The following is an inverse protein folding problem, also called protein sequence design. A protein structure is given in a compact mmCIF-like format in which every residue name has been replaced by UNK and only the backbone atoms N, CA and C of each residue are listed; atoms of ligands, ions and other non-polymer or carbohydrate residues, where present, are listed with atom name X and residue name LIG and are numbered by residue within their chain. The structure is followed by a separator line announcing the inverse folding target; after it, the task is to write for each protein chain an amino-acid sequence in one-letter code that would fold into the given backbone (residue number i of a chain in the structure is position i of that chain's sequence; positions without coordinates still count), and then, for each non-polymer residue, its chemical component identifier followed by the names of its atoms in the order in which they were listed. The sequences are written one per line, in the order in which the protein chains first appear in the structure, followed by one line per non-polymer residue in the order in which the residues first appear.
data_IF_054596899830
#
_entry.id   IF_054596899830
#
_cell.length_a   1.000
_cell.length_b   1.000
_cell.length_c   1.000
_cell.angle_alpha   90.00
_cell.angle_beta   90.00
_cell.angle_gamma   90.00
#
_symmetry.space_group_name_H-M   'P 1'
#
loop_
_entity.id
_entity.type
_entity.pdbx_description
1 polymer ?
#
# COMPACT_ATOMS: atom_id res chain seq x y z
N UNK A 1 -18.44 13.64 20.16
CA UNK A 1 -17.19 13.57 19.63
C UNK A 1 -17.38 12.94 18.26
N UNK A 2 -16.96 13.57 16.84
CA UNK A 2 -17.13 13.34 15.60
C UNK A 2 -16.77 12.26 15.10
N UNK A 3 -17.57 10.98 14.48
CA UNK A 3 -17.29 9.86 14.45
C UNK A 3 -16.13 9.67 13.82
N UNK A 4 -15.03 8.23 14.15
CA UNK A 4 -14.14 8.37 12.95
C UNK A 4 -14.25 7.85 11.94
N UNK A 5 -13.65 8.97 10.57
CA UNK A 5 -13.80 9.04 8.92
C UNK A 5 -13.34 8.07 8.46
N UNK A 6 -12.59 6.66 9.12
CA UNK A 6 -11.20 6.24 8.90
C UNK A 6 -11.87 5.15 8.36
N UNK A 7 -12.71 4.57 9.22
CA UNK A 7 -13.12 3.47 7.95
C UNK A 7 -13.93 3.45 7.08
N UNK A 8 -14.45 4.47 6.54
CA UNK A 8 -14.75 5.11 5.24
C UNK A 8 -14.02 5.41 4.31
N UNK A 9 -12.94 6.20 4.96
CA UNK A 9 -12.17 6.63 4.26
C UNK A 9 -10.94 5.54 3.48
N UNK A 10 -10.61 4.24 4.41
CA UNK A 10 -10.51 3.24 4.16
C UNK A 10 -11.18 2.47 3.11
N UNK A 11 -12.32 2.19 3.47
CA UNK A 11 -13.01 1.57 2.56
C UNK A 11 -13.19 2.13 1.03
N UNK A 12 -12.72 3.24 0.55
CA UNK A 12 -13.18 4.23 -0.68
C UNK A 12 -11.36 3.73 -0.98
N UNK A 13 -10.39 4.32 0.12
CA UNK A 13 -9.40 4.04 -0.89
C UNK A 13 -8.90 2.47 -1.11
N UNK A 14 -9.26 1.75 -0.32
CA UNK A 14 -9.26 0.14 -0.84
C UNK A 14 -9.73 -0.41 -1.72
N UNK A 15 -11.08 0.13 -2.14
CA UNK A 15 -11.78 -0.37 -3.21
C UNK A 15 -11.67 0.68 -4.38
N UNK A 16 -10.76 1.81 -4.73
CA UNK A 16 -9.94 2.14 -5.54
C UNK A 16 -8.74 1.26 -6.11
N UNK A 17 -7.79 0.69 -4.90
CA UNK A 17 -6.30 -0.18 -5.04
C UNK A 17 -7.59 -1.92 -5.78
N UNK A 18 -8.33 -1.81 -5.53
CA UNK A 18 -8.93 -3.36 -5.92
C UNK A 18 -9.74 -3.45 -7.56
N UNK A 19 -10.14 -1.92 -7.95
CA UNK A 19 -10.47 -0.96 -9.39
C UNK A 19 -9.03 -1.35 -10.33
N UNK A 20 -8.49 -0.70 -9.30
CA UNK A 20 -6.81 -0.53 -10.39
C UNK A 20 -6.31 -2.12 -10.71
N UNK A 21 -6.20 -2.94 -9.40
CA UNK A 21 -5.70 -4.42 -9.90
C UNK A 21 -6.42 -5.33 -10.43
N UNK A 22 -8.24 -4.35 -10.47
CA UNK A 22 -9.15 -5.86 -11.62
C UNK A 22 -8.94 -5.19 -13.21
N UNK A 23 -8.44 -3.89 -13.26
CA UNK A 23 -8.74 -3.53 -14.70
C UNK A 23 -7.17 -3.05 -15.12
N UNK A 24 -5.96 -3.41 -14.31
CA UNK A 24 -4.46 -3.32 -14.90
C UNK A 24 -4.86 -4.51 -16.18
N UNK A 25 -4.05 -4.20 -16.84
CA UNK A 25 -2.98 -3.48 -17.20
C UNK A 25 -3.64 -1.83 -17.95
N UNK A 26 -5.04 -1.59 -18.16
CA UNK A 26 -5.65 -0.77 -19.07
C UNK A 26 -5.52 -0.73 -20.20
N UNK A 27 -4.92 -1.42 -21.12
CA UNK A 27 -4.63 -1.58 -22.40
C UNK A 27 -5.20 -2.79 -23.25
N UNK A 28 -5.64 -1.86 -24.39
CA UNK A 28 -6.04 -3.24 -25.46
C UNK A 28 -7.35 -3.00 -25.65
N UNK A 29 -7.99 -2.28 -24.55
CA UNK A 29 -9.85 -2.27 -25.05
C UNK A 29 -10.19 -2.83 -26.04
N UNK A 30 -11.35 -3.34 -25.86
CA UNK A 30 -12.35 -3.93 -27.61
C UNK A 30 -13.56 -4.52 -27.06
N UNK A 31 -14.13 -5.00 -27.68
CA UNK A 31 -15.72 -5.83 -27.75
C UNK A 31 -14.78 -7.23 -27.40
N UNK A 32 -15.44 -8.36 -27.25
CA UNK A 32 -15.17 -9.02 -26.89
C UNK A 32 -16.07 -10.20 -28.03
N UNK A 33 -17.20 -9.41 -28.81
CA UNK A 33 -18.02 -10.36 -29.45
C UNK A 33 -18.99 -11.08 -28.75
N UNK A 34 -19.13 -11.47 -27.69
CA UNK A 34 -20.04 -12.09 -26.83
C UNK A 34 -20.91 -11.46 -26.00
N UNK A 35 -21.79 -11.56 -25.79
CA UNK A 35 -22.96 -10.74 -24.94
C UNK A 35 -22.56 -10.36 -23.61
N UNK A 36 -22.79 -8.88 -22.81
CA UNK A 36 -22.47 -8.77 -21.89
C UNK A 36 -22.29 -9.30 -20.75
N UNK A 37 -23.30 -10.12 -20.11
CA UNK A 37 -23.62 -11.16 -19.28
C UNK A 37 -22.93 -12.75 -19.17
N UNK A 38 -22.73 -12.96 -20.77
CA UNK A 38 -22.71 -14.33 -20.84
C UNK A 38 -22.02 -15.11 -19.91
N UNK A 39 -21.14 -14.52 -18.98
CA UNK A 39 -19.85 -14.60 -18.40
C UNK A 39 -20.90 -15.27 -17.37
N UNK A 40 -21.86 -14.80 -16.83
CA UNK A 40 -22.76 -15.54 -15.47
C UNK A 40 -22.83 -17.02 -15.30
N UNK A 41 -22.91 -17.74 -17.05
CA UNK A 41 -24.04 -18.68 -17.20
C UNK A 41 -23.01 -19.65 -17.95
N UNK A 42 -21.43 -18.95 -17.91
CA UNK A 42 -20.56 -20.01 -18.71
C UNK A 42 -20.44 -20.78 -18.16
N UNK A 43 -19.51 -21.96 -18.83
CA UNK A 43 -19.49 -23.50 -17.95
C UNK A 43 -17.80 -23.49 -17.67
N UNK A 44 -18.01 -24.09 -16.28
CA UNK A 44 -16.51 -23.99 -15.31
C UNK A 44 -15.08 -24.11 -16.52
N UNK A 45 -13.73 -23.21 -16.69
CA UNK A 45 -13.04 -24.00 -17.37
C UNK A 45 -12.37 -25.24 -17.12
N UNK A 46 -11.80 -26.21 -17.70
CA UNK A 46 -11.42 -27.20 -17.95
C UNK A 46 -9.84 -26.82 -16.95
N UNK A 47 -9.22 -26.17 -17.54
CA UNK A 47 -8.32 -25.39 -16.41
C UNK A 47 -8.18 -23.98 -15.56
N UNK A 48 -8.79 -24.09 -14.27
CA UNK A 48 -8.92 -23.47 -13.71
C UNK A 48 -7.51 -22.93 -12.67
N UNK A 49 -6.90 -22.36 -12.04
CA UNK A 49 -5.74 -21.76 -11.08
C UNK A 49 -7.01 -21.81 -10.03
N UNK A 50 -6.54 -22.84 -8.65
CA UNK A 50 -6.50 -22.33 -7.49
C UNK A 50 -6.16 -21.19 -7.08
N UNK A 51 -5.21 -21.12 -6.93
CA UNK A 51 -4.42 -19.80 -6.66
C UNK A 51 -5.29 -18.41 -7.08
N UNK A 52 -5.60 -18.00 -8.35
CA UNK A 52 -6.10 -17.25 -8.48
C UNK A 52 -7.98 -17.03 -8.04
N UNK A 53 -8.31 -18.31 -7.71
CA UNK A 53 -9.36 -18.42 -6.89
C UNK A 53 -9.04 -17.91 -5.37
N UNK A 54 -7.98 -18.15 -4.87
CA UNK A 54 -7.14 -18.07 -3.50
C UNK A 54 -7.38 -16.54 -3.38
N UNK A 55 -6.58 -16.03 -4.69
CA UNK A 55 -6.08 -14.52 -4.48
C UNK A 55 -7.43 -13.79 -4.29
N UNK A 56 -8.32 -13.97 -5.86
CA UNK A 56 -9.61 -13.35 -5.15
C UNK A 56 -11.06 -13.12 -4.16
N UNK A 57 -10.94 -14.61 -3.51
CA UNK A 57 -11.11 -14.55 -1.69
C UNK A 57 -10.47 -13.63 -1.25
N UNK A 58 -9.22 -13.95 -0.78
CA UNK A 58 -8.01 -13.11 0.04
C UNK A 58 -8.52 -11.68 -0.38
N UNK A 59 -8.59 -10.63 -1.77
CA UNK A 59 -8.21 -9.53 -2.15
C UNK A 59 -9.98 -8.74 -1.86
N UNK A 60 -10.98 -9.63 -1.60
CA UNK A 60 -12.24 -9.16 -1.14
C UNK A 60 -12.60 -9.22 0.55
N UNK A 61 -11.69 -10.02 1.00
CA UNK A 61 -11.76 -10.13 2.37
C UNK A 61 -11.69 -8.53 3.43
N UNK A 62 -10.94 -8.14 2.98
CA UNK A 62 -10.39 -6.79 3.42
C UNK A 62 -11.90 -5.85 3.07
N UNK A 63 -12.24 -5.84 1.73
CA UNK A 63 -13.15 -4.77 1.41
C UNK A 63 -14.03 -5.03 2.24
N UNK A 64 -14.78 -6.59 2.73
CA UNK A 64 -16.11 -6.39 3.09
C UNK A 64 -15.75 -6.17 4.90
N UNK A 65 -14.89 -6.61 5.17
CA UNK A 65 -14.76 -5.83 6.29
C UNK A 65 -14.70 -4.84 6.65
N UNK A 66 -14.10 -3.97 5.94
CA UNK A 66 -14.08 -2.27 6.09
C UNK A 66 -14.92 -2.15 6.14
N UNK A 67 -15.77 -2.07 4.94
CA UNK A 67 -17.28 -1.58 4.45
C UNK A 67 -17.93 -2.17 5.71
N UNK A 68 -18.03 -3.16 6.03
CA UNK A 68 -19.00 -3.40 7.39
C UNK A 68 -18.44 -2.78 8.90
N UNK A 69 -17.47 -2.30 8.63
CA UNK A 69 -16.77 -1.50 10.12
C UNK A 69 -17.25 0.01 9.59
N UNK A 70 -17.49 0.24 8.54
CA UNK A 70 -18.09 1.68 7.91
C UNK A 70 -19.86 1.84 7.87
N UNK A 71 -20.04 1.00 8.05
CA UNK A 71 -21.67 1.08 8.47
C UNK A 71 -22.24 1.31 10.12
N UNK A 72 -23.39 2.07 10.07
CA UNK A 72 -23.94 2.09 11.17
C UNK A 72 -23.83 1.14 12.10
N UNK A 73 -23.36 2.05 13.67
CA UNK A 73 -23.35 0.81 14.93
C UNK A 73 -24.43 0.44 14.78
N UNK A 74 -25.53 1.06 15.13
CA UNK A 74 -27.00 1.05 14.99
C UNK A 74 -28.06 0.09 14.19
N UNK A 75 -27.21 -0.15 13.51
CA UNK A 75 -27.56 -1.58 12.44
C UNK A 75 -27.87 -3.03 12.95
N UNK A 76 -28.83 -3.62 13.13
CA UNK A 76 -28.63 -5.15 13.59
C UNK A 76 -27.19 -5.48 12.59
N UNK A 77 -26.67 -7.24 13.35
CA UNK A 77 -25.75 -7.74 12.57
C UNK A 77 -25.84 -8.24 11.64
N UNK A 78 -27.10 -9.28 11.11
CA UNK A 78 -27.23 -9.47 9.96
C UNK A 78 -27.23 -8.36 9.17
N UNK A 79 -27.93 -6.68 9.21
CA UNK A 79 -28.42 -6.14 8.23
C UNK A 79 -26.78 -5.41 7.51
N UNK A 80 -26.10 -5.56 8.54
CA UNK A 80 -24.68 -4.91 8.05
C UNK A 80 -23.68 -5.93 7.22
N UNK A 81 -23.70 -7.16 7.97
CA UNK A 81 -23.25 -8.46 6.52
C UNK A 81 -23.93 -8.48 5.82
N UNK A 82 -25.25 -8.42 5.72
CA UNK A 82 -26.10 -8.42 4.35
C UNK A 82 -25.48 -7.40 3.27
N UNK A 83 -25.88 -6.12 3.58
CA UNK A 83 -25.31 -4.60 2.77
C UNK A 83 -24.14 -4.76 2.56
N UNK A 84 -23.40 -5.26 3.08
CA UNK A 84 -21.73 -5.38 3.72
C UNK A 84 -20.82 -6.39 2.10
N UNK A 85 -21.70 -7.10 2.12
CA UNK A 85 -21.13 -8.34 1.62
C UNK A 85 -21.73 -8.14 0.05
N UNK A 86 -22.98 -7.56 -0.04
CA UNK A 86 -23.78 -7.47 -1.48
C UNK A 86 -23.17 -6.18 -2.25
N UNK A 87 -22.86 -4.87 -1.09
CA UNK A 87 -21.84 -4.23 -2.05
C UNK A 87 -20.81 -4.68 -2.27
N UNK A 88 -20.15 -5.46 -1.52
CA UNK A 88 -18.77 -5.85 -2.30
C UNK A 88 -18.97 -6.59 -3.94
N UNK A 89 -20.30 -7.34 -4.01
CA UNK A 89 -20.53 -8.28 -4.83
C UNK A 89 -20.42 -7.42 -5.94
N UNK A 90 -21.72 -6.10 -5.62
CA UNK A 90 -21.69 -5.46 -6.72
C UNK A 90 -21.06 -4.45 -7.23
N UNK A 91 -19.88 -4.66 -6.45
CA UNK A 91 -18.35 -3.83 -6.84
C UNK A 91 -17.86 -4.72 -7.75
N UNK A 92 -17.44 -6.30 -7.29
CA UNK A 92 -17.15 -7.11 -8.15
C UNK A 92 -17.68 -7.43 -9.87
N UNK A 93 -19.41 -7.50 -9.88
CA UNK A 93 -20.13 -7.75 -10.39
C UNK A 93 -19.87 -6.18 -12.01
N UNK A 94 -19.66 -5.37 -11.20
CA UNK A 94 -19.12 -4.19 -11.82
C UNK A 94 -17.99 -4.27 -12.19
N UNK A 95 -16.79 -4.91 -11.90
CA UNK A 95 -15.42 -4.87 -11.98
C UNK A 95 -15.82 -5.80 -12.98
N UNK A 96 -15.86 -7.09 -13.13
CA UNK A 96 -16.18 -8.05 -13.92
C UNK A 96 -16.97 -7.80 -15.31
N UNK A 97 -17.54 -6.89 -15.67
CA UNK A 97 -18.82 -6.59 -16.57
C UNK A 97 -17.53 -5.56 -17.23
N UNK A 98 -16.82 -5.20 -16.43
CA UNK A 98 -16.10 -3.83 -17.18
C UNK A 98 -15.05 -4.65 -17.98
N UNK A 99 -13.94 -5.72 -16.93
CA UNK A 99 -12.83 -6.79 -17.56
C UNK A 99 -13.63 -7.89 -18.46
N UNK A 100 -15.02 -7.62 -19.31
CA UNK A 100 -15.63 -8.21 -20.66
C UNK A 100 -14.90 -7.69 -21.89
N UNK A 101 -14.89 -5.95 -21.54
CA UNK A 101 -13.81 -5.31 -22.83
C UNK A 101 -12.46 -5.45 -22.48
N UNK A 102 -11.66 -6.01 -21.50
CA UNK A 102 -10.17 -5.88 -21.07
C UNK A 102 -9.52 -7.70 -22.00
N UNK A 103 -8.82 -7.29 -23.40
CA UNK A 103 -8.14 -8.68 -23.57
C UNK A 103 -7.65 -9.61 -23.12
N UNK A 104 -7.02 -9.27 -21.92
CA UNK A 104 -5.65 -10.06 -21.02
C UNK A 104 -6.64 -10.71 -19.91
N UNK A 105 -7.83 -10.44 -19.92
CA UNK A 105 -9.01 -10.82 -18.62
C UNK A 105 -9.73 -11.74 -19.69
N UNK A 106 -10.32 -12.86 -18.49
CA UNK A 106 -11.22 -13.13 -18.90
C UNK A 106 -12.81 -12.85 -18.19
N UNK A 107 -13.57 -12.38 -17.97
CA UNK A 107 -14.75 -12.52 -17.22
C UNK A 107 -15.28 -13.81 -16.73
N UNK A 108 -15.77 -14.09 -15.81
CA UNK A 108 -16.10 -15.56 -14.93
C UNK A 108 -17.22 -15.13 -14.13
N UNK A 109 -18.18 -16.45 -13.98
CA UNK A 109 -18.48 -16.69 -12.81
C UNK A 109 -18.01 -17.52 -11.20
N UNK A 110 -16.95 -17.95 -12.39
CA UNK A 110 -15.91 -18.20 -10.40
C UNK A 110 -15.50 -17.10 -9.92
N UNK A 111 -14.73 -16.34 -10.42
CA UNK A 111 -13.96 -15.11 -10.04
C UNK A 111 -14.75 -14.16 -9.16
N UNK A 112 -16.19 -13.65 -9.94
CA UNK A 112 -17.69 -12.76 -9.02
C UNK A 112 -18.19 -14.06 -7.86
N UNK A 113 -18.04 -14.78 -8.09
CA UNK A 113 -18.46 -16.05 -7.03
C UNK A 113 -17.23 -15.81 -6.08
N UNK A 114 -15.96 -16.03 -6.05
CA UNK A 114 -14.76 -16.05 -5.23
C UNK A 114 -14.94 -15.02 -4.72
N UNK A 115 -14.66 -14.13 -5.21
CA UNK A 115 -15.19 -12.16 -4.80
C UNK A 115 -16.72 -11.82 -3.98
N UNK A 116 -16.75 -12.80 -4.25
CA UNK A 116 -18.51 -12.32 -3.36
C UNK A 116 -18.19 -13.16 -2.43
N UNK A 117 -17.46 -14.41 -2.07
CA UNK A 117 -17.65 -14.98 -0.71
C UNK A 117 -16.08 -14.59 -0.11
N UNK A 118 -15.39 -14.23 -0.44
CA UNK A 118 -14.37 -13.12 0.04
C UNK A 118 -14.94 -11.84 0.80
N UNK A 119 -15.84 -11.36 -0.01
CA UNK A 119 -17.09 -10.13 0.23
C UNK A 119 -17.63 -10.52 1.81
N UNK A 120 -18.05 -11.46 1.86
CA UNK A 120 -18.88 -12.51 2.59
C UNK A 120 -18.37 -12.81 3.82
N UNK A 121 -17.17 -13.52 3.54
CA UNK A 121 -16.44 -13.47 4.98
C UNK A 121 -15.91 -12.39 5.58
N UNK A 122 -15.08 -11.55 4.69
CA UNK A 122 -14.84 -9.87 5.19
C UNK A 122 -16.25 -9.33 5.87
N UNK A 123 -17.48 -9.13 5.65
CA UNK A 123 -18.56 -9.08 5.91
C UNK A 123 -18.80 -9.45 7.26
N UNK A 124 -18.65 -10.20 7.61
CA UNK A 124 -18.91 -10.91 8.81
C UNK A 124 -17.52 -10.60 10.10
N UNK A 125 -16.79 -11.24 9.24
CA UNK A 125 -15.41 -10.81 10.54
C UNK A 125 -15.57 -9.37 10.70
N UNK A 126 -15.82 -8.58 9.94
CA UNK A 126 -15.89 -6.82 9.90
C UNK A 126 -17.23 -6.43 10.75
N UNK A 127 -18.28 -6.81 10.65
CA UNK A 127 -19.31 -6.84 11.36
C UNK A 127 -19.08 -7.45 13.09
N UNK A 128 -18.64 -8.34 13.02
CA UNK A 128 -18.28 -9.37 14.49
C UNK A 128 -17.16 -8.56 15.44
N UNK A 129 -16.26 -7.96 14.24
CA UNK A 129 -15.00 -7.76 15.29
C UNK A 129 -14.67 -6.42 14.78
N UNK A 130 -14.55 -5.92 13.34
CA UNK A 130 -14.11 -4.46 13.25
C UNK A 130 -14.85 -3.65 13.80
N UNK A 131 -16.02 -3.66 14.47
CA UNK A 131 -16.83 -2.50 14.88
C UNK A 131 -16.14 -2.86 16.20
N UNK A 132 -15.38 -3.80 16.89
CA UNK A 132 -14.67 -3.13 18.15
C UNK A 132 -13.45 -2.84 17.99
N UNK A 133 -12.62 -3.09 16.99
CA UNK A 133 -11.42 -2.84 16.58
C UNK A 133 -11.37 -0.97 16.35
N UNK A 134 -12.47 -0.62 15.69
CA UNK A 134 -12.67 1.21 14.98
C UNK A 134 -13.50 1.49 16.21
N UNK A 135 -13.88 0.95 17.51
CA UNK A 135 -14.62 1.74 18.23
C UNK A 135 -14.23 2.87 19.29
N UNK A 136 -14.33 3.55 19.57
CA UNK A 136 -13.35 4.76 20.28
C UNK A 136 -13.36 4.52 21.48
N UNK A 137 -13.70 3.39 22.06
CA UNK A 137 -13.54 2.71 23.30
C UNK A 137 -12.45 1.54 23.29
N UNK A 138 -12.01 1.35 22.47
CA UNK A 138 -11.24 0.11 21.99
C UNK A 138 -9.65 0.20 21.85
N UNK A 139 -9.05 -0.58 22.59
CA UNK A 139 -7.45 -0.61 22.43
C UNK A 139 -6.96 0.41 21.03
N UNK A 140 -7.36 -0.18 20.19
CA UNK A 140 -6.75 0.39 18.95
C UNK A 140 -7.04 1.84 18.66
N UNK A 141 -8.61 2.09 18.67
CA UNK A 141 -8.98 3.45 18.53
C UNK A 141 -8.48 4.48 19.80
N UNK A 142 -8.64 3.58 20.73
CA UNK A 142 -7.65 4.72 22.06
C UNK A 142 -6.30 4.94 22.08
N UNK A 143 -5.37 3.78 21.30
CA UNK A 143 -4.12 3.79 20.91
C UNK A 143 -3.76 4.60 20.01
N UNK A 144 -4.62 5.01 18.87
CA UNK A 144 -4.40 5.84 17.75
C UNK A 144 -4.91 6.93 18.11
N UNK A 145 -5.77 7.56 19.24
CA UNK A 145 -6.22 8.73 19.66
C UNK A 145 -5.02 9.20 20.49
N UNK A 146 -4.57 8.49 21.14
CA UNK A 146 -3.34 9.14 22.21
C UNK A 146 -1.69 9.25 21.54
N UNK A 147 -1.85 8.67 20.24
CA UNK A 147 -0.50 8.58 19.38
C UNK A 147 -0.51 9.29 18.15
N UNK A 148 -1.29 9.52 17.22
CA UNK A 148 -1.81 9.58 16.38
C UNK A 148 -2.85 11.07 16.40
N UNK A 149 -2.62 12.15 15.61
CA UNK A 149 -3.33 13.25 15.24
C UNK A 149 -4.35 12.60 14.57
N UNK A 150 -5.44 13.26 15.26
CA UNK A 150 -7.23 13.08 14.66
C UNK A 150 -7.47 13.57 13.12
N UNK A 151 -8.70 13.61 12.91
CA UNK A 151 -9.33 14.18 12.02
C UNK A 151 -8.90 13.38 10.60
N UNK A 152 -9.22 14.23 9.15
CA UNK A 152 -9.11 13.78 7.78
C UNK A 152 -7.47 13.58 7.53
N UNK A 153 -7.24 14.37 8.00
CA UNK A 153 -5.52 15.02 7.89
C UNK A 153 -4.43 13.64 8.66
N UNK A 154 -5.10 13.46 9.92
CA UNK A 154 -4.43 11.39 10.59
C UNK A 154 -4.52 10.56 9.96
N UNK A 155 -6.10 10.73 9.40
CA UNK A 155 -6.34 9.43 8.77
C UNK A 155 -5.56 9.31 7.06
N UNK A 156 -5.77 9.97 6.50
CA UNK A 156 -5.05 10.76 5.43
C UNK A 156 -3.48 10.14 5.15
N UNK A 157 -2.63 10.23 6.83
CA UNK A 157 -1.23 10.18 6.57
C UNK A 157 -1.48 8.36 6.78
N UNK A 158 -2.22 7.38 7.86
CA UNK A 158 -2.27 6.68 8.06
C UNK A 158 -2.51 5.63 6.96
N UNK A 159 -3.25 6.13 6.07
CA UNK A 159 -3.33 5.34 4.14
C UNK A 159 -2.31 5.45 3.83
N UNK A 160 -1.28 6.31 3.59
CA UNK A 160 -0.36 6.40 3.20
C UNK A 160 0.97 5.78 3.37
N UNK A 161 0.99 5.59 5.31
CA UNK A 161 1.91 4.68 5.52
C UNK A 161 1.54 3.13 5.18
N UNK A 162 -0.08 3.05 5.45
CA UNK A 162 -0.17 1.82 4.68
C UNK A 162 -0.08 1.56 3.28
N UNK A 163 -0.05 2.53 2.46
CA UNK A 163 0.43 2.22 0.98
C UNK A 163 1.87 2.29 1.03
N UNK A 164 2.82 2.61 1.83
CA UNK A 164 4.40 2.82 1.88
C UNK A 164 4.31 1.26 2.47
N UNK A 165 3.57 0.51 2.88
CA UNK A 165 4.04 -1.04 3.08
C UNK A 165 3.49 -2.08 2.18
N UNK A 166 2.58 -1.28 1.48
CA UNK A 166 2.33 -1.94 -0.06
C UNK A 166 3.57 -1.62 -0.94
N UNK A 167 3.62 -0.31 -1.19
CA UNK A 167 5.36 -0.26 -2.15
C UNK A 167 6.41 -1.74 -1.75
N UNK A 168 6.44 -1.58 -0.40
CA UNK A 168 7.28 -2.95 0.04
C UNK A 168 7.28 -4.05 -0.89
N UNK A 169 5.89 -4.45 -1.42
CA UNK A 169 5.16 -5.83 -1.92
C UNK A 169 5.76 -5.79 -2.98
N UNK A 170 6.20 -5.04 -3.66
CA UNK A 170 6.93 -5.17 -4.86
C UNK A 170 8.16 -6.08 -5.39
N UNK A 171 8.19 -6.67 -6.15
CA UNK A 171 9.48 -7.61 -6.39
C UNK A 171 10.54 -6.81 -7.21
N UNK A 172 10.73 -5.92 -6.17
CA UNK A 172 12.16 -5.58 -6.59
C UNK A 172 13.56 -6.03 -5.75
N UNK A 173 14.70 -5.34 -6.00
CA UNK A 173 16.13 -5.79 -5.34
C UNK A 173 16.58 -4.76 -4.03
N UNK A 174 15.66 -3.47 -4.41
CA UNK A 174 16.12 -2.32 -3.34
C UNK A 174 15.57 -2.20 -2.09
N UNK A 175 16.11 -2.22 -1.10
CA UNK A 175 14.77 -1.91 -0.20
C UNK A 175 14.65 -0.71 0.39
N UNK A 176 13.51 -1.04 0.53
CA UNK A 176 12.56 0.96 0.94
C UNK A 176 12.62 1.77 -0.80
N UNK A 177 12.80 0.89 -1.89
CA UNK A 177 12.83 1.71 -3.05
C UNK A 177 11.50 2.30 -3.37
N UNK A 178 11.14 3.66 -3.51
CA UNK A 178 9.81 3.96 -4.34
C UNK A 178 10.41 5.46 -4.97
N UNK A 179 9.24 5.62 -5.41
CA UNK A 179 9.65 6.50 -6.33
C UNK A 179 9.91 6.34 -7.82
N UNK A 180 10.08 5.49 -8.24
CA UNK A 180 10.87 4.79 -9.97
C UNK A 180 9.87 5.32 -11.43
N UNK A 181 9.81 6.91 -11.30
CA UNK A 181 8.51 7.29 -12.63
C UNK A 181 9.16 6.84 -13.77
N UNK A 182 10.79 6.55 -13.74
CA UNK A 182 11.41 6.04 -14.91
C UNK A 182 10.72 4.40 -15.19
N UNK A 183 10.58 3.44 -14.62
CA UNK A 183 10.12 2.60 -15.14
C UNK A 183 8.51 2.71 -15.86
N UNK A 184 7.41 3.82 -15.42
CA UNK A 184 6.53 4.04 -15.52
C UNK A 184 6.37 4.55 -16.77
N UNK A 185 7.37 5.71 -17.37
CA UNK A 185 7.90 6.65 -18.82
C UNK A 185 8.58 5.62 -19.13
N UNK A 186 8.95 4.30 -19.18
CA UNK A 186 9.88 3.48 -19.68
C UNK A 186 11.48 4.33 -20.63
N UNK A 187 11.68 5.18 -19.50
CA UNK A 187 12.99 5.75 -19.15
C UNK A 187 14.25 5.00 -19.30
N UNK A 188 15.94 4.54 -19.35
CA UNK A 188 16.67 3.92 -19.28
C UNK A 188 17.67 4.51 -17.75
N UNK A 189 18.11 4.11 -16.94
CA UNK A 189 18.60 4.53 -15.94
C UNK A 189 19.69 5.46 -16.89
N UNK A 190 20.25 6.39 -15.90
CA UNK A 190 21.36 7.44 -16.83
C UNK A 190 22.27 7.34 -16.51
N UNK A 191 22.81 6.22 -15.25
CA UNK A 191 24.21 5.68 -15.01
C UNK A 191 24.72 4.40 -15.21
N UNK A 192 25.73 3.87 -16.07
CA UNK A 192 25.80 2.67 -15.93
C UNK A 192 26.22 2.04 -15.07
N UNK A 193 26.00 0.71 -14.65
CA UNK A 193 26.08 0.10 -13.19
C UNK A 193 27.32 0.18 -12.98
N UNK A 194 27.83 -0.04 -12.17
CA UNK A 194 29.43 -0.19 -11.22
C UNK A 194 29.01 -0.64 -9.79
N UNK A 195 29.52 -1.78 -9.15
CA UNK A 195 29.26 -2.33 -7.77
C UNK A 195 29.61 -1.39 -6.74
N UNK A 196 30.63 -1.16 -6.96
CA UNK A 196 30.86 0.43 -5.72
C UNK A 196 30.19 1.18 -5.74
N UNK A 197 29.23 1.87 -6.93
CA UNK A 197 28.57 3.27 -6.92
C UNK A 197 27.46 2.72 -6.68
N UNK A 198 26.24 1.38 -7.28
CA UNK A 198 25.31 0.56 -6.87
C UNK A 198 25.57 0.46 -5.27
N UNK A 199 26.36 -0.14 -4.31
CA UNK A 199 26.09 -0.17 -2.98
C UNK A 199 26.31 1.06 -1.88
N UNK A 200 26.99 2.47 -2.48
CA UNK A 200 26.85 3.80 -1.60
C UNK A 200 25.54 3.81 -2.25
N UNK A 201 25.18 4.00 -3.34
CA UNK A 201 23.98 4.62 -3.95
C UNK A 201 22.69 3.81 -2.49
N UNK A 202 22.81 2.44 -2.85
CA UNK A 202 21.87 1.83 -2.25
C UNK A 202 21.41 1.63 -0.42
N UNK A 203 23.37 2.44 -0.02
CA UNK A 203 23.40 2.45 1.24
C UNK A 203 22.72 4.43 1.73
N UNK A 204 22.51 5.26 0.78
CA UNK A 204 21.89 6.41 0.66
C UNK A 204 21.22 5.94 0.69
N UNK A 205 19.99 5.52 -0.36
CA UNK A 205 18.68 5.27 -0.59
C UNK A 205 18.36 4.44 0.90
N UNK A 206 18.41 3.69 1.51
CA UNK A 206 17.56 2.70 2.64
C UNK A 206 18.22 3.78 3.64
N UNK A 207 19.13 4.59 4.12
CA UNK A 207 19.19 5.52 5.25
C UNK A 207 18.64 6.66 4.70
N UNK A 208 18.11 7.35 3.24
CA UNK A 208 17.20 8.21 3.34
C UNK A 208 15.64 7.98 3.61
N UNK A 209 15.67 6.61 3.35
CA UNK A 209 14.30 6.55 3.37
C UNK A 209 13.85 6.17 4.65
N UNK A 210 14.82 5.52 5.45
CA UNK A 210 14.66 5.43 7.13
C UNK A 210 14.28 6.90 7.81
N UNK A 211 14.81 7.17 7.83
CA UNK A 211 14.74 8.70 8.04
C UNK A 211 13.58 9.42 7.68
N UNK A 212 13.06 9.59 6.52
CA UNK A 212 12.08 10.12 5.65
C UNK A 212 10.80 9.43 6.14
N UNK A 213 10.66 8.29 6.15
CA UNK A 213 9.82 7.18 6.93
C UNK A 213 9.43 7.26 7.95
N UNK A 214 10.45 7.60 8.84
CA UNK A 214 10.23 7.81 10.31
C UNK A 214 10.03 9.08 10.89
N UNK A 215 10.47 9.89 10.00
CA UNK A 215 10.00 11.43 10.58
C UNK A 215 8.64 11.95 9.77
N UNK A 216 8.41 11.09 8.77
CA UNK A 216 7.05 11.27 8.42
C UNK A 216 5.89 10.53 9.12
N UNK A 217 5.79 9.01 9.64
CA UNK A 217 5.43 8.95 10.96
C UNK A 217 5.71 10.18 12.34
N UNK A 218 6.79 10.26 12.83
CA UNK A 218 6.66 11.04 13.54
C UNK A 218 6.12 12.51 13.74
N UNK A 219 5.78 12.89 12.30
CA UNK A 219 5.51 14.51 12.04
C UNK A 219 3.44 14.27 12.26
N UNK A 220 3.09 12.76 12.24
CA UNK A 220 1.65 12.57 12.79
C UNK A 220 1.88 12.38 13.81
N UNK A 221 3.03 12.39 14.66
CA UNK A 221 2.70 11.58 16.41
C UNK A 221 2.30 12.85 17.39
N UNK A 222 1.60 12.12 18.47
CA UNK A 222 1.14 13.14 19.56
C UNK A 222 2.34 13.16 20.48
N UNK A 223 3.01 12.28 20.85
CA UNK A 223 3.99 11.80 21.97
C UNK A 223 5.18 11.17 20.94
N UNK A 224 6.22 11.76 21.43
CA UNK A 224 7.58 11.41 21.29
C UNK A 224 7.93 10.10 21.30
N UNK A 225 6.80 8.44 21.26
CA UNK A 225 7.71 7.48 21.74
C UNK A 225 7.93 6.70 20.35
N UNK A 226 9.63 5.83 20.12
CA UNK A 226 9.91 5.45 19.00
C UNK A 226 9.62 4.29 18.74
N UNK A 227 8.45 3.72 19.15
CA UNK A 227 8.44 2.19 19.01
C UNK A 227 7.75 1.89 18.46
N UNK A 228 6.28 3.03 17.63
CA UNK A 228 4.80 2.82 16.63
C UNK A 228 6.07 3.11 15.21
N UNK A 229 7.17 3.64 14.99
CA UNK A 229 8.27 3.61 14.10
C UNK A 229 9.00 2.64 13.57
N UNK A 230 9.15 1.90 14.65
CA UNK A 230 10.06 0.37 14.64
C UNK A 230 9.54 -0.33 14.37
N UNK A 231 8.07 -0.64 14.78
CA UNK A 231 7.33 -1.28 14.57
C UNK A 231 6.58 -1.41 12.55
N UNK A 232 6.56 0.23 12.48
CA UNK A 232 6.31 0.40 11.18
C UNK A 232 7.95 -0.28 9.56
N UNK A 233 8.47 0.10 10.39
CA UNK A 233 9.65 0.01 9.82
C UNK A 233 10.06 -1.96 9.78
N UNK A 234 9.76 -2.54 10.72
CA UNK A 234 9.72 -3.90 10.94
C UNK A 234 8.79 -4.77 9.77
N UNK A 235 7.49 -3.94 10.38
CA UNK A 235 6.44 -4.41 9.00
C UNK A 235 6.73 -4.29 7.43
N UNK A 236 7.61 -3.22 7.13
CA UNK A 236 8.26 -2.76 5.94
C UNK A 236 9.25 -3.77 5.70
N UNK A 237 10.47 -3.97 6.46
CA UNK A 237 11.24 -5.42 6.70
C UNK A 237 10.55 -6.66 6.41
N UNK A 238 9.57 -6.69 6.87
CA UNK A 238 8.59 -8.02 7.05
C UNK A 238 8.03 -8.25 5.31
N UNK A 239 7.11 -7.30 4.96
CA UNK A 239 6.45 -6.76 3.82
C UNK A 239 7.77 -6.96 2.51
N UNK A 240 8.77 -6.62 2.63
CA UNK A 240 10.05 -6.73 1.57
C UNK A 240 10.42 -8.67 1.37
N UNK A 241 10.96 -9.00 2.77
CA UNK A 241 10.66 -10.56 2.98
C UNK A 241 10.01 -11.02 1.99
N UNK A 242 8.79 -10.88 2.62
CA UNK A 242 7.86 -11.85 1.67
C UNK A 242 7.69 -11.72 0.54
N UNK A 243 7.99 -10.52 -0.12
CA UNK A 243 7.85 -10.33 -1.34
C UNK A 243 9.44 -10.84 -2.14
N UNK A 244 10.13 -10.87 -1.43
CA UNK A 244 11.31 -11.91 -1.61
C UNK A 244 11.22 -13.06 -1.90
N UNK A 245 10.93 -13.87 -1.01
CA UNK A 245 10.43 -14.73 -0.75
C UNK A 245 9.45 -15.92 -2.12
N UNK A 246 8.53 -15.30 -1.97
CA UNK A 246 7.01 -14.80 -3.14
C UNK A 246 7.69 -14.80 -4.70
N UNK A 247 8.78 -13.61 -4.87
CA UNK A 247 8.86 -13.54 -6.54
C UNK A 247 10.18 -13.74 -6.93
N UNK A 248 11.60 -13.84 -5.80
CA UNK A 248 12.41 -14.31 -6.55
C UNK A 248 12.64 -15.74 -6.85
N UNK A 249 13.69 -16.22 -8.01
CA UNK A 249 14.03 -17.64 -8.92
C UNK A 249 15.27 -17.55 -8.79
N UNK A 250 16.16 -18.54 -7.47
CA UNK A 250 15.99 -19.46 -6.93
C UNK A 250 15.51 -18.62 -5.58
N UNK A 251 14.25 -19.25 -5.25
CA UNK A 251 13.94 -18.64 -3.36
C UNK A 251 14.95 -18.12 -3.03
N UNK A 252 14.93 -16.50 -2.41
CA UNK A 252 15.70 -16.17 -0.74
C UNK A 252 14.93 -15.25 -0.62
N UNK A 253 14.30 -15.25 0.90
CA UNK A 253 13.90 -14.22 1.40
C UNK A 253 14.22 -13.32 1.78
N UNK A 254 15.86 -13.40 1.82
CA UNK A 254 16.42 -12.07 2.42
C UNK A 254 17.41 -11.69 1.27
N UNK A 255 17.03 -12.30 -0.19
CA UNK A 255 17.48 -11.49 -1.33
C UNK A 255 17.79 -9.91 -1.20
N UNK A 256 16.89 -9.13 -0.31
CA UNK A 256 17.69 -7.68 -0.17
C UNK A 256 18.60 -7.04 0.73
N UNK A 257 18.82 -8.36 1.99
CA UNK A 257 19.97 -7.85 2.39
C UNK A 257 21.29 -8.11 1.88
N UNK A 258 21.40 -6.90 0.80
CA UNK A 258 22.60 -6.40 -0.08
C UNK A 258 23.81 -6.01 0.99
N UNK A 259 24.80 -5.73 0.83
CA UNK A 259 26.40 -5.00 1.64
C UNK A 259 25.52 -3.48 1.80
N UNK A 260 24.83 -2.90 0.80
CA UNK A 260 24.20 -1.41 0.45
C UNK A 260 23.55 -0.93 1.81
N UNK A 261 22.07 -2.46 1.50
CA UNK A 261 21.02 -1.94 1.89
C UNK A 261 21.51 -2.31 3.73
N UNK A 262 22.51 -3.08 4.60
CA UNK A 262 22.89 -3.61 5.67
C UNK A 262 23.58 -2.35 5.88
N UNK A 263 24.51 -1.79 5.51
CA UNK A 263 25.15 -0.51 5.68
C UNK A 263 23.97 0.72 5.77
N UNK A 264 22.72 1.17 4.85
CA UNK A 264 21.99 1.94 5.26
C UNK A 264 20.86 1.50 6.28
N UNK A 265 21.14 0.62 6.39
CA UNK A 265 19.88 0.00 7.55
C UNK A 265 20.75 0.60 8.98
N UNK A 266 21.49 0.40 9.38
CA UNK A 266 22.65 1.14 10.27
C UNK A 266 22.26 2.29 10.33
N UNK A 267 23.37 3.03 9.30
CA UNK A 267 23.58 4.12 9.09
C UNK A 267 22.13 5.72 9.26
N UNK A 268 20.90 4.75 8.73
CA UNK A 268 19.54 5.54 8.52
C UNK A 268 18.97 5.20 10.06
N UNK A 269 19.25 4.41 10.78
CA UNK A 269 18.43 4.27 12.15
C UNK A 269 19.66 5.12 12.98
N UNK A 270 20.93 5.13 12.70
CA UNK A 270 21.58 6.57 13.84
C UNK A 270 20.99 7.76 13.45
N UNK A 271 21.05 8.12 11.92
CA UNK A 271 20.40 9.13 11.77
C UNK A 271 19.13 9.53 11.99
N UNK A 272 18.41 8.52 12.50
CA UNK A 272 16.79 8.83 12.15
C UNK A 272 16.86 8.89 14.05
N UNK A 273 17.41 7.52 14.93
CA UNK A 273 17.68 8.64 16.37
C UNK A 273 17.99 9.40 16.38
N UNK A 274 18.88 10.71 15.82
CA UNK A 274 19.75 12.03 16.12
C UNK A 274 18.53 13.13 16.11
N UNK A 275 17.99 12.40 14.77
CA UNK A 275 16.65 13.29 14.21
C UNK A 275 15.44 13.40 14.66
N UNK A 276 15.57 12.69 15.50
CA UNK A 276 14.02 12.34 16.23
C UNK A 276 14.73 13.29 17.65
N UNK A 277 15.47 13.69 17.76
CA UNK A 277 16.31 14.79 19.43
C UNK A 277 15.98 16.32 18.33
N UNK A 278 15.83 16.10 16.97
CA UNK A 278 15.75 17.73 16.75
C UNK A 278 14.25 18.00 16.85
N UNK A 279 13.70 19.64 16.87
CA UNK A 279 13.13 20.35 16.64
C UNK A 279 12.10 19.60 15.42
N UNK A 280 10.81 20.03 15.73
CA UNK A 280 9.48 19.35 14.99
C UNK A 280 9.77 20.37 13.61
N UNK A 281 10.44 21.22 13.79
CA UNK A 281 10.02 21.93 12.67
C UNK A 281 11.34 21.10 11.79
N UNK A 282 12.42 21.43 12.18
CA UNK A 282 13.44 20.51 11.41
C UNK A 282 13.58 18.83 11.28
N UNK A 283 12.59 18.56 11.93
CA UNK A 283 12.04 16.77 11.81
C UNK A 283 11.11 17.30 10.44
N UNK A 284 10.13 18.05 10.71
CA UNK A 284 9.33 18.07 8.61
C UNK A 284 10.24 18.69 8.17
N UNK A 285 10.88 19.53 8.04
CA UNK A 285 11.95 19.73 6.77
C UNK A 285 12.76 18.48 6.21
N UNK A 286 13.23 17.74 7.19
CA UNK A 286 14.03 16.38 7.26
C UNK A 286 13.14 15.79 6.46
N UNK A 287 11.86 15.79 6.56
CA UNK A 287 11.26 13.72 6.39
C UNK A 287 10.84 14.52 4.95
N UNK A 288 10.92 15.54 4.19
CA UNK A 288 10.78 16.44 2.39
C UNK A 288 11.65 15.97 2.42
N UNK A 289 13.25 16.57 3.22
CA UNK A 289 14.49 16.46 2.16
C UNK A 289 14.74 14.67 1.89
N UNK A 290 14.79 14.00 2.84
CA UNK A 290 14.95 12.94 2.62
C UNK A 290 14.27 12.28 1.68
N UNK A 291 13.21 12.22 1.81
CA UNK A 291 11.89 11.74 0.93
C UNK A 291 12.36 11.98 -0.86
N UNK A 292 12.46 13.61 -0.84
CA UNK A 292 12.77 13.65 -2.10
C UNK A 292 14.55 13.26 -2.61
N UNK A 293 15.14 12.66 -1.31
CA UNK A 293 16.57 12.82 -1.96
C UNK A 293 16.30 11.28 -2.43
N UNK A 294 15.75 9.99 -1.61
CA UNK A 294 15.42 9.16 -1.48
C UNK A 294 15.19 8.97 -3.21
N UNK A 295 13.95 9.70 -3.28
CA UNK A 295 13.20 9.55 -4.63
C UNK A 295 14.58 10.00 -6.05
N UNK A 296 14.77 11.05 -5.95
CA UNK A 296 16.19 11.16 -6.76
C UNK A 296 17.35 9.76 -6.65
N UNK A 297 17.46 9.43 -5.87
CA UNK A 297 18.64 7.98 -5.72
C UNK A 297 18.06 7.17 -6.57
N UNK A 298 16.58 6.73 -6.13
CA UNK A 298 15.91 5.36 -7.16
C UNK A 298 15.70 5.45 -8.49
N UNK A 299 15.73 7.22 -8.71
CA UNK A 299 15.45 7.66 -10.81
C UNK A 299 17.53 7.91 -10.80
N UNK A 300 18.74 7.72 -10.28
CA UNK A 300 19.31 8.12 -10.75
C UNK A 300 19.98 6.31 -10.75
N UNK A 301 19.70 5.26 -9.67
CA UNK A 301 20.26 4.23 -9.79
C UNK A 301 20.23 3.34 -11.17
N UNK A 302 21.20 2.23 -11.26
CA UNK A 302 20.96 1.38 -12.46
C UNK A 302 20.27 0.09 -12.26
N UNK A 303 19.89 -0.85 -12.84
CA UNK A 303 19.07 -2.06 -12.64
C UNK A 303 20.30 -3.12 -12.05
N UNK A 304 19.95 -3.70 -11.50
CA UNK A 304 20.89 -4.28 -10.74
C UNK A 304 21.41 -5.82 -11.77
N UNK A 305 22.39 -6.12 -12.25
CA UNK A 305 22.39 -7.38 -13.61
C UNK A 305 22.65 -8.66 -12.51
N UNK A 306 22.53 -8.65 -11.35
CA UNK A 306 22.64 -10.17 -10.32
C UNK A 306 21.82 -10.50 -10.01
N UNK A 307 20.57 -9.66 -9.77
CA UNK A 307 18.97 -10.13 -9.47
C UNK A 307 18.07 -10.04 -10.59
N UNK A 308 17.98 -11.75 -10.52
CA UNK A 308 16.58 -12.00 -11.99
C UNK A 308 15.38 -11.96 -10.93
N UNK A 309 14.57 -11.10 -11.33
CA UNK A 309 13.20 -11.77 -10.81
C UNK A 309 12.54 -12.44 -11.62
N UNK A 310 11.75 -13.06 -11.34
CA UNK A 310 10.86 -14.31 -11.70
C UNK A 310 9.84 -13.53 -12.93
N UNK A 311 10.74 -13.02 -14.01
CA UNK A 311 9.15 -12.45 -14.78
C UNK A 311 8.48 -13.20 -15.20
N UNK A 312 8.84 -14.13 -15.13
CA UNK A 312 7.45 -15.40 -15.94
C UNK A 312 6.58 -15.43 -14.93
N UNK A 313 6.43 -15.09 -13.49
CA UNK A 313 5.27 -15.56 -12.45
C UNK A 313 4.80 -14.31 -12.81
N UNK A 314 5.33 -12.49 -12.78
CA UNK A 314 4.81 -11.63 -12.86
C UNK A 314 3.94 -11.22 -13.76
N UNK A 315 3.84 -12.14 -14.97
CA UNK A 315 3.36 -11.94 -16.05
C UNK A 315 2.03 -12.98 -16.10
N UNK A 316 1.46 -13.37 -15.12
CA UNK A 316 0.21 -14.03 -14.85
C UNK A 316 -0.77 -14.12 -14.41
N UNK A 317 -1.89 -13.65 -14.96
CA UNK A 317 -3.09 -14.19 -13.96
C UNK A 317 -3.41 -12.57 -12.95
N UNK A 318 -3.58 -13.26 -11.48
CA UNK A 318 -3.71 -12.51 -10.23
C UNK A 318 -2.26 -11.56 -9.73
N UNK A 319 -0.85 -12.57 -9.92
CA UNK A 319 0.57 -11.71 -9.93
C UNK A 319 0.50 -10.33 -10.86
N UNK A 320 0.28 -10.20 -12.04
CA UNK A 320 0.68 -9.36 -12.94
C UNK A 320 -0.31 -8.29 -12.62
N UNK A 321 -1.33 -8.38 -12.08
CA UNK A 321 -2.18 -7.10 -11.58
C UNK A 321 -1.75 -6.52 -10.14
N UNK A 322 -1.63 -7.29 -9.13
CA UNK A 322 -1.07 -7.04 -8.29
C UNK A 322 0.41 -6.71 -7.72
N UNK A 323 1.46 -6.70 -9.24
CA UNK A 323 2.21 -6.32 -9.26
C UNK A 323 2.14 -4.84 -9.84
N UNK A 324 1.45 -4.22 -11.23
CA UNK A 324 0.89 -3.59 -11.50
C UNK A 324 0.79 -2.06 -10.64
N UNK A 325 -0.20 -3.19 -9.81
CA UNK A 325 -0.95 -2.24 -8.50
C UNK A 325 0.41 -1.66 -7.54
N UNK A 326 0.97 -2.69 -7.25
CA UNK A 326 2.32 -2.18 -6.04
C UNK A 326 2.73 -1.25 -7.00
N UNK A 327 3.34 -1.12 -8.34
CA UNK A 327 4.35 -0.83 -8.83
C UNK A 327 4.04 0.65 -9.17
N UNK A 328 2.45 0.88 -9.78
CA UNK A 328 1.95 1.99 -9.69
C UNK A 328 2.24 3.04 -7.87
N UNK A 329 1.82 2.21 -7.24
CA UNK A 329 1.72 2.83 -5.52
C UNK A 329 3.29 3.11 -5.43
N UNK A 330 4.12 2.11 -5.82
CA UNK A 330 5.68 2.25 -5.67
C UNK A 330 6.26 3.69 -6.02
N UNK A 331 5.25 4.47 -7.24
CA UNK A 331 5.80 4.50 -8.48
C UNK A 331 5.64 6.79 -7.89
N UNK A 332 4.37 6.21 -7.33
CA UNK A 332 3.34 7.77 -7.12
C UNK A 332 3.56 8.00 -5.73
N UNK A 333 3.64 6.88 -4.96
CA UNK A 333 3.60 7.36 -2.94
C UNK A 333 4.72 8.36 -2.57
N UNK A 334 5.91 8.75 -2.87
CA UNK A 334 6.45 9.36 -2.31
C UNK A 334 6.00 11.02 -2.83
N UNK A 335 5.62 11.32 -4.04
CA UNK A 335 5.00 12.37 -4.62
C UNK A 335 3.73 12.85 -3.96
N UNK A 336 2.77 11.82 -3.49
CA UNK A 336 1.41 12.09 -2.87
C UNK A 336 1.50 12.43 -1.11
N UNK A 337 3.11 11.50 -0.66
CA UNK A 337 3.34 11.73 0.86
C UNK A 337 4.03 13.08 0.90
N UNK A 338 4.74 13.72 0.02
CA UNK A 338 5.35 14.75 -0.18
C UNK A 338 4.19 16.30 -0.22
N UNK A 339 3.07 16.11 -1.12
CA UNK A 339 2.10 16.93 -1.39
C UNK A 339 1.20 16.77 0.40
N UNK A 340 1.42 15.34 1.22
CA UNK A 340 0.82 15.15 2.38
C UNK A 340 1.10 16.24 3.59
N UNK A 341 2.85 16.20 3.39
CA UNK A 341 3.48 16.84 4.27
C UNK A 341 3.60 18.43 4.13
N UNK A 342 3.79 19.13 2.78
CA UNK A 342 3.69 20.21 2.52
C UNK A 342 1.63 20.67 3.12
N UNK A 343 1.30 19.80 3.14
CA UNK A 343 -0.56 20.59 3.53
C UNK A 343 -0.60 20.53 4.76
N UNK A 344 0.21 19.43 5.58
CA UNK A 344 0.51 19.00 6.89
C UNK A 344 0.99 20.43 7.12
N UNK A 345 2.15 20.97 6.86
CA UNK A 345 3.06 21.63 7.18
C UNK A 345 2.52 23.45 7.81
N UNK A 346 1.79 23.68 6.47
CA UNK A 346 1.20 24.86 6.27
C UNK A 346 -0.09 25.16 6.98
N UNK A 347 -0.28 23.98 7.41
CA UNK A 347 -1.95 23.71 8.25
C UNK A 347 -1.79 23.96 9.49
N UNK A 348 -0.32 23.41 9.60
CA UNK A 348 0.43 23.59 11.29
C UNK A 348 0.66 24.94 11.99
N UNK A 349 1.92 25.54 10.68
CA UNK A 349 2.58 26.86 10.37
C UNK A 349 1.15 27.98 10.77
N UNK A 350 0.39 28.21 10.57
CA UNK A 350 -0.59 29.04 10.73
C UNK A 350 -0.99 28.94 12.64
N UNK A 351 -0.98 27.77 13.04
CA UNK A 351 -1.54 27.55 14.53
C UNK A 351 -0.20 27.89 15.25
N UNK A 352 1.10 28.00 14.77
CA UNK A 352 2.65 28.38 15.74
C UNK A 352 2.41 29.63 15.70
N UNK A 353 1.96 30.83 14.44
CA UNK A 353 2.00 32.35 14.56
C UNK A 353 0.65 32.75 15.71
N UNK A 354 -0.21 32.44 15.93
CA UNK A 354 -0.78 32.59 17.23
C UNK A 354 -0.47 33.16 18.61
N UNK A 355 -0.04 34.25 18.78
CA UNK A 355 0.84 34.11 20.19
C UNK A 355 0.36 34.53 21.45
N UNK A 356 -1.39 33.95 21.64
CA UNK A 356 -2.21 34.05 22.32
C UNK A 356 -3.27 32.68 22.99
N UNK A 357 -2.42 31.90 23.75
CA UNK A 357 -2.64 31.18 24.66
C UNK A 357 -1.22 31.05 25.64
N UNK A 358 -1.28 31.86 26.53
CA UNK A 358 -0.86 32.11 27.74
C UNK A 358 -1.99 32.40 29.16
#
# INVERSE_FOLDING_TARGET
MPRSSLPRNLAFAYALLVAYACLHPFAGWRESGLPLFDYLIAPWPKYFQIEDLVFNVLGYIPLGFIVAAALPVSWPLLRIIAVAALGASLFSFGLETVQHFLPSRVSSNIDLGANSAGGLIGAALGACCGRRLFAPHAGLARWRSEHFIGGHTGDAGLILLGLWLLTQLTPDSLLFGSGDIRRMLLIPPPLPFRPERFIAFETALTACTIVAIGLFARCMMRTAAPWPILVLLALGVGAKTLAAATFFMPTDPLAWVTPGAESGLLVGAALLAAALLLPRVVQHALAGTMLLAATALVNLMPENPYLSSGHTILSRGNFLNFHGLTQLVASIWPFVALAYLSALGLWRGEHLDNPRRL
#
